data_IF_901731927121
#
_entry.id   IF_901731927121
#
_cell.length_a   1.000
_cell.length_b   1.000
_cell.length_c   1.000
_cell.angle_alpha   90.00
_cell.angle_beta   90.00
_cell.angle_gamma   90.00
#
_symmetry.space_group_name_H-M   'P 1'
#
loop_
_entity.id
_entity.type
_entity.pdbx_description
1 polymer ?
#
# COMPACT_ATOMS: atom_id res chain seq x y z
N UNK A 1 -26.27 13.69 54.89
CA UNK A 1 -26.63 13.73 54.19
C UNK A 1 -26.19 15.04 53.24
N UNK A 2 -24.77 14.50 52.31
CA UNK A 2 -24.81 16.11 51.66
C UNK A 2 -25.27 16.12 50.10
N UNK A 3 -25.61 16.56 49.67
CA UNK A 3 -26.10 16.74 48.13
C UNK A 3 -24.48 16.62 47.11
N UNK A 4 -24.54 16.12 46.25
CA UNK A 4 -23.15 16.39 45.58
C UNK A 4 -23.44 17.38 44.25
N UNK A 5 -22.36 18.49 43.86
CA UNK A 5 -22.38 19.70 42.99
C UNK A 5 -22.66 19.10 41.94
N UNK A 6 -23.42 20.40 41.34
CA UNK A 6 -24.31 20.35 39.65
C UNK A 6 -23.07 20.13 38.69
N UNK A 7 -23.01 19.34 37.67
CA UNK A 7 -22.15 19.22 36.42
C UNK A 7 -22.39 20.44 35.65
N UNK A 8 -20.72 20.90 34.81
CA UNK A 8 -21.04 22.39 34.55
C UNK A 8 -21.83 22.23 33.14
N UNK A 9 -22.59 23.35 32.42
CA UNK A 9 -23.15 23.38 31.61
C UNK A 9 -22.02 23.17 29.95
N UNK A 10 -22.57 22.40 29.07
CA UNK A 10 -21.62 21.97 27.99
C UNK A 10 -22.02 22.88 26.70
N UNK A 11 -22.39 24.21 27.03
CA UNK A 11 -22.63 25.32 26.13
C UNK A 11 -21.09 26.54 26.12
N UNK A 12 -20.19 26.22 26.87
CA UNK A 12 -19.12 27.08 27.28
C UNK A 12 -17.77 26.29 26.12
N UNK A 13 -17.90 25.32 25.84
CA UNK A 13 -17.07 24.77 25.16
C UNK A 13 -16.96 24.59 23.79
N UNK A 14 -17.74 25.22 22.88
CA UNK A 14 -18.04 25.42 21.52
C UNK A 14 -17.27 26.73 20.98
N UNK A 15 -17.26 27.83 21.75
CA UNK A 15 -16.55 29.00 20.87
C UNK A 15 -15.34 29.19 21.27
N UNK A 16 -14.49 28.31 21.96
CA UNK A 16 -12.83 28.33 21.80
C UNK A 16 -12.20 27.27 21.22
N UNK A 17 -12.69 26.51 20.21
CA UNK A 17 -12.22 25.30 19.36
C UNK A 17 -12.52 25.95 17.84
N UNK A 18 -13.31 26.77 17.69
CA UNK A 18 -13.73 27.71 16.45
C UNK A 18 -12.81 28.30 15.97
N UNK A 19 -12.08 29.47 17.22
CA UNK A 19 -11.49 30.42 17.41
C UNK A 19 -9.72 30.01 17.02
N UNK A 20 -9.40 28.67 17.03
CA UNK A 20 -8.56 27.99 16.78
C UNK A 20 -8.06 27.83 15.09
N UNK A 21 -9.04 27.92 14.93
CA UNK A 21 -9.39 27.36 13.51
C UNK A 21 -9.07 28.64 12.12
N UNK A 22 -9.25 29.58 12.79
CA UNK A 22 -9.30 30.65 12.02
C UNK A 22 -7.74 31.87 11.53
N UNK A 23 -6.75 31.30 12.85
CA UNK A 23 -5.87 32.55 13.36
C UNK A 23 -4.59 31.84 12.78
N UNK A 24 -4.09 30.84 11.71
CA UNK A 24 -3.03 30.53 11.02
C UNK A 24 -2.99 30.94 9.50
N UNK A 25 -3.12 31.41 8.59
CA UNK A 25 -3.37 31.41 7.20
C UNK A 25 -3.06 33.20 6.71
N UNK A 26 -1.28 33.37 7.35
CA UNK A 26 -0.68 34.30 6.43
C UNK A 26 0.39 33.81 6.40
N UNK A 27 0.72 32.99 5.44
CA UNK A 27 2.19 32.70 4.57
C UNK A 27 2.09 32.26 2.99
N UNK A 28 2.07 33.94 2.52
CA UNK A 28 2.08 34.12 1.08
C UNK A 28 3.89 33.00 0.24
N UNK A 29 2.75 32.63 -0.18
CA UNK A 29 3.85 31.55 -0.84
C UNK A 29 3.15 31.07 -2.20
N UNK A 30 2.84 31.86 -3.18
CA UNK A 30 2.24 31.45 -4.59
C UNK A 30 2.39 30.15 -5.25
N UNK A 31 2.12 29.28 -3.79
CA UNK A 31 2.10 27.80 -4.90
C UNK A 31 1.19 27.47 -6.18
N UNK A 32 2.11 27.76 -7.41
CA UNK A 32 1.96 27.26 -8.56
C UNK A 32 0.94 25.91 -8.75
N UNK A 33 0.15 26.10 -10.08
CA UNK A 33 -0.78 24.85 -9.90
C UNK A 33 -0.46 23.39 -9.63
N UNK A 34 1.16 23.42 -9.03
CA UNK A 34 1.53 21.86 -9.39
C UNK A 34 1.75 21.62 -7.71
N UNK A 35 1.07 22.30 -6.98
CA UNK A 35 1.03 21.75 -5.17
C UNK A 35 0.92 20.30 -4.51
N UNK A 36 -0.27 19.44 -5.47
CA UNK A 36 -0.26 18.33 -4.69
C UNK A 36 1.34 17.60 -4.15
N UNK A 37 0.91 17.06 -3.16
CA UNK A 37 2.17 16.22 -2.42
C UNK A 37 2.45 14.96 -3.47
N UNK A 38 3.59 14.22 -3.11
CA UNK A 38 4.04 13.35 -3.99
C UNK A 38 3.10 11.70 -3.81
N UNK A 39 2.17 12.10 -3.08
CA UNK A 39 0.98 10.51 -2.84
C UNK A 39 -0.01 11.05 -2.96
N UNK A 40 -0.82 12.10 -3.54
CA UNK A 40 -1.52 12.44 -3.32
C UNK A 40 -2.67 11.84 -4.44
N UNK A 41 -1.94 11.15 -5.47
CA UNK A 41 -2.83 10.33 -6.40
C UNK A 41 -3.31 8.99 -5.72
N UNK A 42 -2.45 8.68 -4.46
CA UNK A 42 -2.71 7.36 -4.10
C UNK A 42 -3.03 7.55 -2.41
N UNK A 43 -3.31 8.85 -1.92
CA UNK A 43 -3.72 9.51 -0.69
C UNK A 43 -5.43 8.31 -0.09
N UNK A 44 -6.02 8.03 -1.19
CA UNK A 44 -7.27 6.83 -0.38
C UNK A 44 -6.78 5.65 -0.39
N UNK A 45 -5.27 5.15 -0.02
CA UNK A 45 -5.00 3.74 0.24
C UNK A 45 -4.58 3.88 1.65
N UNK A 46 -4.55 2.52 2.19
CA UNK A 46 -4.12 2.39 3.37
C UNK A 46 -2.79 3.10 3.88
N UNK A 47 -2.87 3.29 5.41
CA UNK A 47 -1.41 3.87 5.50
C UNK A 47 -0.57 2.73 5.72
N UNK A 48 1.17 2.78 5.47
CA UNK A 48 2.08 2.44 5.62
C UNK A 48 2.25 1.42 6.68
N UNK A 49 1.78 1.84 7.91
CA UNK A 49 1.28 0.71 9.14
C UNK A 49 0.59 -0.49 9.24
N UNK A 50 -0.43 -0.39 8.15
CA UNK A 50 -1.54 -1.32 7.85
C UNK A 50 -0.68 -2.46 8.00
N UNK A 51 -1.44 -3.73 8.95
CA UNK A 51 -0.86 -4.79 8.98
C UNK A 51 -1.20 -5.70 7.17
N UNK A 52 -0.47 -6.19 6.52
CA UNK A 52 -0.96 -6.96 5.37
C UNK A 52 -1.82 -8.26 5.67
N UNK A 53 -2.69 -8.87 4.96
CA UNK A 53 -3.57 -10.46 5.07
C UNK A 53 -2.23 -11.23 5.11
N UNK A 54 -2.32 -12.12 6.15
CA UNK A 54 -1.12 -13.39 6.33
C UNK A 54 -1.55 -13.65 5.42
N UNK A 55 -1.20 -13.73 4.36
CA UNK A 55 -1.73 -14.75 3.01
C UNK A 55 -0.51 -14.71 1.88
N UNK A 56 -0.79 -15.52 1.37
CA UNK A 56 -0.03 -15.26 -0.36
C UNK A 56 -0.42 -14.10 -0.89
N UNK A 57 0.09 -13.33 -1.52
CA UNK A 57 -0.61 -12.30 -2.38
C UNK A 57 0.64 -12.32 -3.70
N UNK A 58 -0.33 -11.77 -4.90
CA UNK A 58 0.47 -11.41 -6.26
C UNK A 58 1.23 -9.85 -5.84
N UNK A 59 2.22 -9.75 -6.82
CA UNK A 59 3.07 -8.37 -7.30
C UNK A 59 1.63 -7.30 -7.20
N UNK A 60 0.52 -7.71 -8.01
CA UNK A 60 -0.08 -6.79 -8.50
C UNK A 60 -1.18 -6.65 -7.76
N UNK A 61 -1.72 -7.32 -6.70
CA UNK A 61 -2.23 -7.20 -5.58
C UNK A 61 -1.62 -6.30 -4.50
N UNK A 62 -0.25 -6.45 -4.30
CA UNK A 62 0.21 -6.10 -3.08
C UNK A 62 0.13 -4.40 -3.68
N UNK A 63 0.64 -3.98 -5.29
CA UNK A 63 0.66 -2.49 -5.50
C UNK A 63 -0.97 -1.98 -5.85
N UNK A 64 -1.97 -2.84 -5.69
CA UNK A 64 -3.17 -1.81 -5.68
C UNK A 64 -4.04 -2.11 -4.77
N UNK A 65 -3.65 -2.49 -3.21
CA UNK A 65 -4.63 -2.32 -2.25
C UNK A 65 -3.75 -2.16 -0.85
N UNK A 66 -2.27 -2.34 -1.30
CA UNK A 66 -1.10 -1.39 -0.22
C UNK A 66 -0.50 -1.24 -0.90
N UNK A 67 -0.06 -0.24 -1.66
CA UNK A 67 0.78 0.76 -2.24
C UNK A 67 1.76 1.47 -1.61
N UNK A 68 1.45 1.35 -0.18
CA UNK A 68 2.23 2.42 0.96
C UNK A 68 3.34 1.10 1.23
N UNK A 69 3.04 -0.05 1.27
CA UNK A 69 3.98 -0.65 1.43
C UNK A 69 5.52 -0.94 1.30
N UNK A 70 5.80 -0.30 -0.35
CA UNK A 70 7.03 -0.01 -1.10
C UNK A 70 7.82 0.28 -0.24
N UNK A 71 7.40 1.06 1.25
CA UNK A 71 8.72 1.40 2.24
C UNK A 71 9.23 0.60 2.93
N UNK A 72 8.19 -0.91 3.01
CA UNK A 72 8.67 -2.19 3.93
C UNK A 72 10.18 -2.60 2.89
N UNK A 73 11.38 -3.13 3.48
CA UNK A 73 12.01 -3.91 2.97
C UNK A 73 12.08 -4.92 1.98
N UNK A 74 11.20 -5.95 2.79
CA UNK A 74 10.94 -7.07 2.07
C UNK A 74 9.61 -6.78 1.25
N UNK A 75 9.10 -6.21 1.05
CA UNK A 75 7.40 -5.85 -0.01
C UNK A 75 8.83 -5.40 -1.42
N UNK A 76 9.41 -4.68 -1.31
CA UNK A 76 9.85 -4.00 -2.37
C UNK A 76 11.55 -4.87 -2.66
N UNK A 77 12.30 -5.40 -2.40
CA UNK A 77 13.02 -6.66 -2.41
C UNK A 77 12.19 -7.37 -2.82
N UNK A 78 11.53 -7.66 -2.77
CA UNK A 78 10.82 -8.66 -3.77
C UNK A 78 10.21 -8.54 -5.09
N UNK A 79 9.80 -7.38 -4.89
CA UNK A 79 9.36 -6.88 -6.36
C UNK A 79 10.80 -6.52 -7.13
N UNK A 80 11.46 -6.20 -6.71
CA UNK A 80 13.13 -5.78 -7.39
C UNK A 80 13.43 -6.78 -8.06
N UNK A 81 13.60 -8.26 -6.80
CA UNK A 81 13.78 -9.65 -7.22
C UNK A 81 13.37 -9.98 -8.59
N UNK A 82 11.95 -9.82 -8.41
CA UNK A 82 11.07 -10.12 -9.75
C UNK A 82 11.28 -9.20 -10.95
N UNK A 83 12.02 -8.30 -10.78
CA UNK A 83 12.52 -7.33 -11.64
C UNK A 83 11.82 -5.80 -12.09
N UNK A 84 11.06 -5.50 -11.30
CA UNK A 84 10.13 -4.63 -11.13
C UNK A 84 11.06 -3.08 -11.17
N UNK A 85 10.49 -2.52 -11.83
CA UNK A 85 11.46 -1.22 -11.71
C UNK A 85 10.53 -0.22 -10.84
N UNK A 86 11.09 1.39 -10.29
CA UNK A 86 10.17 2.05 -9.78
C UNK A 86 9.08 3.06 -10.35
N UNK A 87 9.31 2.68 -12.41
CA UNK A 87 8.35 3.36 -12.72
C UNK A 87 7.38 2.30 -13.08
N UNK A 88 8.05 0.48 -13.16
CA UNK A 88 6.58 -0.37 -13.24
C UNK A 88 5.79 -0.08 -12.33
N UNK A 89 6.57 -0.14 -10.85
CA UNK A 89 5.52 -0.29 -9.92
C UNK A 89 4.68 1.59 -9.54
N UNK A 90 5.05 2.56 -10.29
CA UNK A 90 4.67 3.52 -10.15
C UNK A 90 3.30 3.76 -11.08
N UNK A 91 3.56 3.20 -12.13
CA UNK A 91 2.31 2.44 -13.06
C UNK A 91 1.23 1.70 -13.29
N UNK A 92 1.94 0.79 -11.69
CA UNK A 92 0.64 -0.24 -11.61
C UNK A 92 0.05 0.24 -10.00
N UNK A 93 0.10 1.05 -9.11
CA UNK A 93 -0.12 2.17 -8.26
C UNK A 93 -1.49 2.81 -8.47
N UNK A 94 -0.71 4.12 -9.76
CA UNK A 94 -1.49 4.63 -10.06
C UNK A 94 -2.49 4.12 -11.17
N UNK A 95 -2.58 3.23 -11.91
CA UNK A 95 -2.95 2.94 -12.85
C UNK A 95 -4.32 1.80 -11.93
N UNK A 96 -4.30 1.58 -10.73
CA UNK A 96 -4.78 0.52 -10.33
C UNK A 96 -6.15 1.70 -9.48
N UNK A 97 -5.79 3.08 -9.10
CA UNK A 97 -6.26 4.38 -8.71
C UNK A 97 -6.75 4.62 -9.19
N UNK A 98 -7.12 4.49 -11.08
CA UNK A 98 -7.44 5.35 -12.20
C UNK A 98 -6.75 6.95 -12.25
N UNK A 99 -5.63 7.15 -11.34
CA UNK A 99 -4.86 8.57 -11.41
C UNK A 99 -3.65 8.46 -12.40
N UNK A 100 -3.23 7.43 -13.35
CA UNK A 100 -2.12 7.30 -14.21
C UNK A 100 -2.15 8.51 -15.37
N UNK A 101 -1.60 9.63 -14.73
CA UNK A 101 -1.36 10.88 -15.63
C UNK A 101 0.49 11.17 -15.66
N UNK A 102 0.95 11.84 -16.37
CA UNK A 102 2.61 11.98 -16.58
C UNK A 102 3.04 12.61 -15.38
N UNK A 103 2.06 13.43 -14.52
CA UNK A 103 2.85 13.96 -13.56
C UNK A 103 2.72 13.49 -12.32
N UNK A 104 1.59 12.74 -11.87
CA UNK A 104 1.38 11.80 -10.80
C UNK A 104 2.60 10.62 -10.89
N UNK A 105 3.03 10.53 -12.50
CA UNK A 105 3.62 9.61 -12.41
C UNK A 105 5.18 9.56 -11.96
N UNK A 106 5.36 10.53 -13.14
CA UNK A 106 7.01 11.14 -12.61
C UNK A 106 6.78 11.34 -11.36
N UNK A 107 6.26 12.08 -9.98
CA UNK A 107 6.54 12.37 -8.73
C UNK A 107 6.60 11.20 -8.13
N UNK A 108 5.26 10.42 -8.36
CA UNK A 108 5.39 8.32 -8.11
C UNK A 108 6.64 7.70 -8.19
N UNK A 109 7.11 8.02 -9.10
CA UNK A 109 8.40 7.01 -9.43
C UNK A 109 9.63 7.75 -8.79
N UNK A 110 9.64 9.36 -8.25
CA UNK A 110 10.82 10.15 -8.05
C UNK A 110 10.56 9.42 -6.26
N UNK A 111 9.34 9.36 -5.74
CA UNK A 111 9.41 8.77 -4.02
C UNK A 111 9.59 7.33 -3.97
N UNK A 112 9.34 6.79 -5.45
CA UNK A 112 9.40 4.83 -5.18
C UNK A 112 11.00 4.97 -5.73
N UNK A 113 11.74 5.67 -5.59
CA UNK A 113 12.94 5.51 -6.50
C UNK A 113 14.03 6.11 -4.79
N UNK A 114 13.29 7.28 -4.00
CA UNK A 114 13.45 7.60 -2.62
C UNK A 114 13.32 6.21 -1.18
N UNK A 115 12.89 6.13 -1.72
CA UNK A 115 12.08 4.66 -0.72
C UNK A 115 12.72 3.63 -1.21
N UNK A 116 13.25 3.22 -1.89
CA UNK A 116 14.18 2.12 -2.56
C UNK A 116 15.47 2.56 -2.41
N UNK A 117 16.17 3.51 -1.74
CA UNK A 117 17.37 4.01 -1.32
C UNK A 117 17.02 3.77 -0.03
N UNK A 118 15.99 4.25 0.69
CA UNK A 118 15.82 3.88 1.99
C UNK A 118 16.06 2.62 2.50
N UNK A 119 14.83 2.02 2.01
CA UNK A 119 14.67 0.48 2.24
C UNK A 119 15.89 -0.37 1.93
N UNK A 120 16.38 -0.13 1.10
CA UNK A 120 18.14 -0.64 0.95
C UNK A 120 19.07 -0.37 1.75
N UNK A 121 19.57 0.96 2.38
CA UNK A 121 19.93 1.17 3.23
C UNK A 121 19.54 0.54 4.63
N UNK A 122 18.63 0.45 4.77
CA UNK A 122 17.97 -0.45 6.10
C UNK A 122 17.89 -1.60 6.22
N UNK A 123 17.65 -2.62 5.03
CA UNK A 123 18.04 -3.84 4.90
C UNK A 123 19.31 -4.34 5.03
N UNK A 124 20.53 -3.55 4.52
CA UNK A 124 21.50 -4.04 4.23
C UNK A 124 22.53 -3.51 5.44
N UNK A 125 21.75 -2.50 5.86
CA UNK A 125 23.24 -1.55 7.09
C UNK A 125 23.58 -1.22 6.22
N UNK A 126 23.39 -0.19 5.78
CA UNK A 126 24.28 0.86 4.66
C UNK A 126 23.99 2.08 4.32
N UNK A 127 24.55 3.36 3.77
CA UNK A 127 24.37 4.18 4.13
C UNK A 127 24.43 5.04 2.41
N UNK A 128 24.72 4.40 1.69
CA UNK A 128 24.56 4.63 0.04
C UNK A 128 23.83 3.83 -0.71
N UNK A 129 23.14 2.87 -0.46
CA UNK A 129 22.39 2.42 -1.36
C UNK A 129 22.28 2.18 -2.75
N UNK A 130 22.94 1.79 -3.62
CA UNK A 130 22.07 1.79 -4.88
C UNK A 130 22.20 0.28 -5.64
N UNK A 131 21.15 0.26 -6.33
CA UNK A 131 20.64 -1.00 -6.91
C UNK A 131 21.42 -1.59 -8.09
N UNK A 132 22.31 -0.74 -8.62
CA UNK A 132 23.62 -0.76 -9.21
C UNK A 132 24.26 -1.50 -8.61
N UNK A 133 24.90 -0.84 -7.61
CA UNK A 133 26.41 -1.43 -6.70
C UNK A 133 25.95 -2.00 -5.53
N UNK A 134 24.94 -2.70 -5.67
CA UNK A 134 25.06 -4.05 -4.91
C UNK A 134 23.99 -4.93 -5.94
N UNK A 135 24.10 -5.14 -7.33
CA UNK A 135 23.22 -5.90 -8.13
C UNK A 135 23.91 -7.20 -7.91
N UNK A 136 25.36 -7.75 -7.18
CA UNK A 136 25.55 -8.93 -6.82
C UNK A 136 25.34 -9.66 -5.42
N UNK A 137 24.45 -8.69 -4.64
CA UNK A 137 23.86 -8.76 -3.21
C UNK A 137 22.88 -10.00 -3.74
N UNK A 138 22.83 -11.02 -2.35
CA UNK A 138 22.57 -12.06 -2.55
C UNK A 138 21.06 -11.61 -2.05
N UNK A 139 20.08 -10.85 -1.43
CA UNK A 139 19.07 -10.39 -1.83
C UNK A 139 18.44 -9.77 -2.84
N UNK A 140 19.08 -9.46 -3.54
CA UNK A 140 19.01 -8.75 -5.03
C UNK A 140 19.02 -9.09 -6.12
N UNK A 141 19.15 -10.45 -6.25
CA UNK A 141 19.41 -11.74 -7.15
C UNK A 141 18.05 -11.80 -7.73
N UNK A 142 17.63 -12.13 -8.80
CA UNK A 142 16.26 -12.19 -9.24
C UNK A 142 15.68 -14.12 -8.41
N UNK A 143 14.64 -13.91 -8.79
CA UNK A 143 13.84 -15.11 -8.02
C UNK A 143 14.13 -16.39 -8.94
N UNK A 144 14.41 -17.80 -8.15
CA UNK A 144 14.64 -18.63 -8.99
C UNK A 144 13.41 -20.02 -9.01
N UNK A 145 13.31 -20.41 -9.83
CA UNK A 145 12.02 -21.81 -10.06
C UNK A 145 12.29 -22.44 -8.34
N UNK A 146 13.58 -22.26 -7.63
CA UNK A 146 13.61 -23.56 -6.70
C UNK A 146 13.45 -22.24 -5.26
N UNK A 147 13.94 -20.89 -5.18
CA UNK A 147 13.28 -19.60 -4.63
C UNK A 147 12.47 -18.86 -4.99
N UNK A 148 11.20 -18.68 -4.59
CA UNK A 148 10.75 -17.92 -4.31
C UNK A 148 9.41 -17.56 -2.68
N UNK A 149 9.06 -16.54 -2.41
CA UNK A 149 8.26 -16.56 -1.50
C UNK A 149 7.13 -16.05 -1.59
N UNK A 150 5.80 -15.79 -1.97
CA UNK A 150 4.30 -14.84 -2.24
C UNK A 150 3.74 -14.92 -0.76
N UNK A 151 3.93 -15.46 0.40
CA UNK A 151 3.52 -14.92 1.62
C UNK A 151 4.33 -14.05 1.75
N UNK A 152 3.31 -12.56 2.68
CA UNK A 152 3.24 -11.42 3.22
C UNK A 152 3.39 -12.03 4.92
N UNK A 153 3.25 -13.32 5.05
CA UNK A 153 3.16 -13.69 6.41
C UNK A 153 4.69 -12.93 7.23
N UNK A 154 4.75 -12.23 8.32
CA UNK A 154 6.23 -11.85 8.70
C UNK A 154 6.65 -11.15 8.12
N UNK A 155 6.27 -9.79 7.12
CA UNK A 155 6.77 -8.84 7.23
C UNK A 155 6.54 -7.76 7.74
N UNK A 156 7.00 -7.31 8.17
CA UNK A 156 7.08 -5.97 9.24
C UNK A 156 7.93 -4.84 8.38
N UNK A 157 6.76 -3.70 9.05
CA UNK A 157 7.02 -2.03 8.73
C UNK A 157 8.57 -1.89 9.69
N UNK A 158 9.28 -0.78 8.17
CA UNK A 158 10.36 -0.34 8.30
C UNK A 158 10.89 -0.40 9.55
N UNK A 159 11.68 -0.40 10.52
CA UNK A 159 12.17 -0.22 12.25
C UNK A 159 12.72 1.26 12.53
N UNK A 160 12.98 1.64 10.93
CA UNK A 160 14.19 2.89 11.11
C UNK A 160 13.69 4.40 11.56
N UNK A 161 11.55 4.79 12.15
CA UNK A 161 11.97 5.51 12.51
C UNK A 161 10.43 5.13 13.57
N UNK A 162 10.12 4.11 13.49
CA UNK A 162 9.01 3.81 15.25
C UNK A 162 10.07 4.41 16.05
N UNK A 163 9.15 5.14 16.71
CA UNK A 163 9.44 5.67 18.58
C UNK A 163 9.21 4.36 18.79
N UNK A 164 10.14 4.06 20.32
CA UNK A 164 10.03 2.61 20.89
C UNK A 164 8.42 2.93 21.35
N UNK A 165 7.74 1.93 21.29
CA UNK A 165 6.16 1.81 21.57
C UNK A 165 6.06 2.46 23.10
N UNK A 166 5.95 4.18 23.43
CA UNK A 166 5.48 4.28 24.95
C UNK A 166 4.32 3.86 25.40
N UNK A 167 4.56 3.20 26.84
CA UNK A 167 2.93 2.69 27.09
C UNK A 167 1.90 2.77 26.59
N UNK A 168 1.62 3.36 25.93
CA UNK A 168 0.21 4.40 25.46
C UNK A 168 0.07 4.19 23.83
N UNK A 169 1.21 3.62 22.87
CA UNK A 169 0.65 3.61 21.61
C UNK A 169 0.07 2.53 21.76
N UNK A 170 -1.57 2.96 21.02
CA UNK A 170 -2.80 1.86 20.74
C UNK A 170 -2.28 1.01 19.81
N UNK A 171 -2.77 -0.12 20.11
CA UNK A 171 -2.50 -1.48 19.04
C UNK A 171 -3.62 -0.47 18.03
N UNK A 172 -2.55 -0.68 16.33
CA UNK A 172 -3.19 -0.50 15.64
C UNK A 172 -4.42 -1.39 15.27
N UNK A 173 -5.29 -0.94 15.04
CA UNK A 173 -6.68 -1.91 14.72
C UNK A 173 -6.62 -2.45 13.34
N UNK A 174 -6.79 -3.82 13.18
CA UNK A 174 -6.87 -4.19 12.23
C UNK A 174 -8.01 -3.36 10.85
N UNK A 175 -6.94 -3.00 9.60
CA UNK A 175 -7.36 -2.20 8.38
C UNK A 175 -8.75 -3.58 8.21
N UNK A 176 -9.53 -2.38 7.98
CA UNK A 176 -11.09 -3.09 6.83
C UNK A 176 -10.80 -3.07 6.10
N UNK A 177 -11.49 -4.24 4.91
CA UNK A 177 -11.58 -4.35 3.99
C UNK A 177 -12.53 -3.06 3.45
N UNK A 178 -13.24 -2.22 3.52
CA UNK A 178 -13.87 -1.50 2.94
C UNK A 178 -13.01 0.04 3.04
N UNK A 179 -11.88 0.03 4.04
CA UNK A 179 -10.77 1.18 3.92
C UNK A 179 -9.36 0.40 2.33
N UNK A 180 -9.30 -0.64 2.27
CA UNK A 180 -8.60 -1.16 1.46
C UNK A 180 -9.27 -1.14 0.23
N UNK A 181 -10.37 -1.01 -0.21
CA UNK A 181 -11.06 -1.19 -1.43
C UNK A 181 -11.30 0.26 -1.76
N UNK A 182 -10.92 1.36 -0.63
CA UNK A 182 -11.43 2.67 -0.92
C UNK A 182 -10.20 3.55 -2.09
N UNK A 183 -11.30 3.51 -2.99
CA UNK A 183 -9.98 4.49 -4.30
C UNK A 183 -9.82 3.44 -5.31
N UNK A 184 -9.86 2.40 -5.00
CA UNK A 184 -9.14 1.35 -6.24
C UNK A 184 -10.16 1.21 -7.09
N UNK A 185 -9.94 1.68 -8.86
CA UNK A 185 -10.92 1.98 -9.86
C UNK A 185 -10.79 0.31 -10.30
N UNK A 186 -9.21 0.19 -10.64
CA UNK A 186 -8.68 -1.00 -11.86
C UNK A 186 -8.44 -2.22 -10.73
N UNK A 187 -9.32 -3.28 -10.59
CA UNK A 187 -8.87 -4.71 -9.59
C UNK A 187 -8.09 -5.56 -10.36
N UNK A 188 -7.18 -5.99 -9.97
CA UNK A 188 -6.29 -6.67 -10.60
C UNK A 188 -7.55 -8.11 -11.14
N UNK A 189 -7.00 -8.41 -12.28
CA UNK A 189 -7.60 -9.37 -13.28
C UNK A 189 -7.01 -10.29 -14.02
N UNK A 190 -7.67 -11.84 -14.19
CA UNK A 190 -6.93 -13.01 -14.98
C UNK A 190 -6.16 -13.43 -13.58
N UNK A 191 -4.84 -13.65 -13.86
CA UNK A 191 -3.73 -14.43 -13.40
C UNK A 191 -3.39 -13.46 -12.09
N UNK A 192 -3.37 -12.11 -12.28
CA UNK A 192 -3.37 -11.40 -11.28
C UNK A 192 -4.35 -11.08 -10.32
N UNK A 193 -5.44 -11.85 -10.44
CA UNK A 193 -6.61 -12.12 -9.08
C UNK A 193 -6.51 -13.02 -8.52
N UNK A 194 -5.31 -12.71 -7.33
CA UNK A 194 -4.95 -13.38 -6.09
C UNK A 194 -6.65 -14.02 -5.31
N UNK A 195 -5.90 -14.88 -4.55
CA UNK A 195 -7.22 -14.92 -3.23
C UNK A 195 -7.34 -13.58 -2.79
N UNK A 196 -6.67 -12.82 -2.29
CA UNK A 196 -7.02 -11.40 -1.88
C UNK A 196 -7.99 -10.98 -2.27
N UNK A 197 -7.73 -10.39 -3.79
CA UNK A 197 -8.93 -10.19 -4.71
C UNK A 197 -10.32 -11.05 -4.72
N UNK A 198 -10.01 -12.27 -4.37
CA UNK A 198 -11.57 -12.85 -4.59
C UNK A 198 -12.42 -12.55 -3.67
N UNK A 199 -11.39 -12.49 -2.17
CA UNK A 199 -11.97 -12.21 -1.34
C UNK A 199 -12.97 -10.77 -1.31
N UNK A 200 -12.28 -10.01 -1.80
CA UNK A 200 -12.43 -8.45 -1.97
C UNK A 200 -13.61 -8.20 -2.63
N UNK A 201 -13.79 -8.57 -4.05
CA UNK A 201 -14.95 -8.93 -4.60
C UNK A 201 -15.99 -9.54 -4.08
N UNK A 202 -15.76 -10.61 -3.64
CA UNK A 202 -16.63 -11.36 -3.09
C UNK A 202 -17.38 -10.61 -1.23
N UNK A 203 -16.70 -10.01 -0.90
CA UNK A 203 -17.23 -8.99 0.48
C UNK A 203 -17.83 -7.80 -0.39
N UNK A 204 -17.26 -6.91 -1.58
CA UNK A 204 -18.57 -6.01 -2.11
C UNK A 204 -19.60 -6.48 -2.54
N UNK A 205 -19.25 -7.59 -3.12
CA UNK A 205 -20.77 -8.52 -3.93
C UNK A 205 -21.83 -8.57 -3.49
N UNK A 206 -21.10 -8.58 -1.54
CA UNK A 206 -22.41 -9.12 -0.99
C UNK A 206 -22.44 -7.75 0.06
N UNK A 207 -22.10 -7.00 0.06
CA UNK A 207 -21.89 -5.48 0.96
C UNK A 207 -21.80 -5.97 2.37
N UNK A 208 -20.55 -6.45 2.61
CA UNK A 208 -20.17 -6.78 3.82
C UNK A 208 -18.37 -6.18 4.03
N UNK A 209 -17.99 -5.43 3.25
CA UNK A 209 -16.71 -4.77 3.21
C UNK A 209 -16.17 -3.85 4.49
N UNK A 210 -17.21 -3.51 5.03
CA UNK A 210 -17.45 -2.84 6.64
C UNK A 210 -17.30 -3.67 7.75
N UNK A 211 -18.19 -4.97 7.40
CA UNK A 211 -17.94 -6.08 8.80
C UNK A 211 -16.76 -6.72 8.85
N UNK A 212 -15.71 -6.75 7.44
CA UNK A 212 -14.49 -7.58 8.39
C UNK A 212 -13.38 -6.87 7.70
N UNK A 213 -12.18 -7.32 8.33
CA UNK A 213 -10.83 -6.59 8.24
C UNK A 213 -9.50 -7.68 7.52
N UNK A 214 -8.55 -7.42 7.11
CA UNK A 214 -7.29 -7.96 6.58
C UNK A 214 -7.48 -9.00 7.47
N UNK A 215 -7.25 -9.45 8.70
CA UNK A 215 -7.45 -10.64 9.32
C UNK A 215 -8.36 -11.45 9.14
N UNK A 216 -9.39 -11.13 8.66
CA UNK A 216 -10.48 -12.27 8.28
C UNK A 216 -10.50 -13.22 6.54
N UNK A 217 -9.85 -12.23 5.96
CA UNK A 217 -9.19 -12.62 4.63
C UNK A 217 -9.37 -14.55 4.22
N UNK A 218 -8.44 -14.86 5.06
CA UNK A 218 -7.89 -16.23 5.46
C UNK A 218 -9.71 -17.33 5.59
N UNK A 219 -9.95 -16.67 6.66
CA UNK A 219 -11.17 -17.14 7.38
C UNK A 219 -12.31 -17.08 6.13
N UNK A 220 -12.21 -16.17 5.45
CA UNK A 220 -13.66 -16.00 4.79
C UNK A 220 -13.21 -16.78 3.06
N UNK A 221 -11.68 -16.89 2.89
CA UNK A 221 -11.41 -17.46 1.60
C UNK A 221 -11.48 -19.15 1.81
N UNK A 222 -11.39 -19.79 3.27
CA UNK A 222 -11.14 -20.85 3.37
C UNK A 222 -12.53 -21.47 3.71
N UNK A 223 -13.41 -20.52 3.94
CA UNK A 223 -15.28 -20.92 4.26
C UNK A 223 -15.27 -21.12 2.45
N UNK A 224 -16.14 -22.55 2.80
CA UNK A 224 -16.16 -23.21 1.45
C UNK A 224 -17.58 -22.36 0.84
N UNK A 225 -18.49 -22.05 1.95
CA UNK A 225 -20.14 -21.24 1.87
C UNK A 225 -19.95 -20.54 1.00
N UNK A 226 -18.84 -19.44 1.35
CA UNK A 226 -18.61 -18.67 0.29
C UNK A 226 -18.24 -18.42 -1.05
N UNK A 227 -17.93 -19.59 -1.37
CA UNK A 227 -17.83 -20.34 -3.13
C UNK A 227 -16.25 -19.42 -3.62
N UNK A 228 -15.62 -18.66 -2.38
CA UNK A 228 -14.64 -18.10 -3.25
C UNK A 228 -13.29 -19.30 -3.87
N UNK A 229 -12.77 -19.20 -4.96
CA UNK A 229 -11.91 -19.85 -5.78
C UNK A 229 -11.02 -20.12 -5.27
N UNK A 230 -9.89 -20.84 -5.85
CA UNK A 230 -8.24 -21.37 -5.10
C UNK A 230 -7.33 -20.27 -5.85
N UNK A 231 -6.25 -20.21 -5.66
CA UNK A 231 -5.46 -19.08 -6.21
C UNK A 231 -5.39 -19.45 -7.66
N UNK A 232 -4.74 -18.21 -8.64
CA UNK A 232 -4.43 -18.59 -10.00
C UNK A 232 -2.85 -19.86 -9.79
N UNK A 233 -3.02 -19.46 -11.58
CA UNK A 233 -1.69 -21.10 -11.99
C UNK A 233 -0.40 -20.19 -11.80
N UNK A 234 -0.74 -18.56 -12.20
CA UNK A 234 1.15 -19.10 -11.82
C UNK A 234 1.35 -18.20 -10.19
N UNK A 235 0.23 -18.24 -9.66
CA UNK A 235 0.77 -18.46 -8.07
C UNK A 235 1.96 -18.91 -7.60
N UNK A 236 1.63 -20.73 -8.10
CA UNK A 236 2.68 -21.97 -7.61
C UNK A 236 3.83 -21.31 -8.36
N UNK A 237 4.30 -20.91 -9.30
CA UNK A 237 5.69 -20.26 -9.93
C UNK A 237 6.14 -19.45 -10.01
N UNK A 238 7.41 -19.21 -9.28
CA UNK A 238 8.06 -17.87 -9.99
C UNK A 238 7.75 -17.34 -10.98
N UNK A 239 6.90 -17.10 -11.95
CA UNK A 239 6.41 -16.08 -12.85
C UNK A 239 5.45 -15.07 -12.40
N UNK A 240 4.36 -15.50 -11.44
CA UNK A 240 3.53 -15.07 -11.07
C UNK A 240 3.60 -13.33 -10.81
N UNK A 241 4.69 -12.82 -10.10
CA UNK A 241 5.08 -11.46 -10.01
C UNK A 241 5.96 -11.12 -11.82
N UNK A 242 6.34 -11.86 -12.48
CA UNK A 242 6.88 -11.33 -13.39
C UNK A 242 5.69 -11.33 -14.74
N UNK A 243 4.66 -12.38 -14.41
CA UNK A 243 3.29 -12.21 -15.49
C UNK A 243 2.47 -10.86 -15.66
N UNK A 244 2.58 -10.62 -14.05
CA UNK A 244 1.78 -9.17 -13.56
C UNK A 244 2.73 -7.70 -14.09
N UNK A 245 4.52 -7.78 -14.45
CA UNK A 245 4.94 -6.81 -14.52
C UNK A 245 5.04 -6.77 -15.82
N UNK A 246 5.21 -7.78 -16.53
CA UNK A 246 4.76 -7.82 -18.38
C UNK A 246 2.95 -7.18 -18.70
N UNK A 247 1.96 -7.68 -17.66
CA UNK A 247 1.09 -7.19 -18.17
C UNK A 247 0.41 -5.54 -17.72
N UNK A 248 1.24 -5.05 -16.66
CA UNK A 248 1.54 -3.87 -16.11
C UNK A 248 2.56 -2.97 -17.34
N UNK A 249 2.93 -3.38 -17.72
CA UNK A 249 3.95 -2.44 -18.88
C UNK A 249 3.48 -2.32 -20.29
N UNK A 250 2.15 -3.43 -20.50
CA UNK A 250 1.10 -3.43 -21.72
C UNK A 250 0.35 -1.98 -21.44
N UNK A 251 -0.03 -1.85 -19.88
CA UNK A 251 -0.76 -0.46 -19.64
C UNK A 251 -0.37 0.61 -20.74
N UNK A 252 -1.42 1.45 -21.42
CA UNK A 252 -0.84 2.21 -22.16
C UNK A 252 -0.76 3.69 -21.67
N UNK A 253 0.77 4.11 -21.96
CA UNK A 253 0.25 5.38 -20.87
C UNK A 253 -0.39 6.77 -21.42
N UNK A 254 -1.36 7.35 -21.52
CA UNK A 254 -2.09 8.26 -21.99
C UNK A 254 -0.61 9.44 -23.03
N UNK A 255 0.04 9.42 -22.21
CA UNK A 255 0.69 10.60 -22.69
C UNK A 255 1.65 10.07 -23.69
N UNK A 256 1.90 8.75 -23.97
CA UNK A 256 2.90 8.40 -25.03
C UNK A 256 1.91 7.77 -26.36
N UNK A 257 0.99 8.64 -26.72
CA UNK A 257 0.31 7.96 -27.63
C UNK A 257 0.17 8.90 -28.90
N UNK A 258 0.94 10.22 -28.43
CA UNK A 258 1.08 11.74 -29.29
C UNK A 258 2.46 12.26 -29.57
N UNK A 259 3.09 11.36 -29.44
CA UNK A 259 4.79 11.60 -30.51
C UNK A 259 5.08 11.56 -31.40
#
# INVERSE_FOLDING_TARGET
MSQPPPSPSIAAAGDALLKAVEGRATGKGSRGPYSGGYNDAIASAVRPEAEPPRMIMGAVEILTFFPHMMQWPDALFRLLRSGWTSSDIATAQLYARGGLEKDDHMKRNQALRQQMSTAGNEKLGVNDFTKRGYAQHAELQPFTAAKFNYDTTGWNPPHANTPPLTSKTLIPLPTNLSDVANGVTNWPQGEDRGLFTKVMEWAQANNVLHQYTVRDVMRLANDQANGIGGLPAEARTHEWDQGGLERTRGIVKPWMRGG
#
